data_IF_905431801935
#
_entry.id   IF_905431801935
#
_cell.length_a   1.000
_cell.length_b   1.000
_cell.length_c   1.000
_cell.angle_alpha   90.00
_cell.angle_beta   90.00
_cell.angle_gamma   90.00
#
_symmetry.space_group_name_H-M   'P 1'
#
loop_
_entity.id
_entity.type
_entity.pdbx_description
1 polymer ?
#
# COMPACT_ATOMS: atom_id res chain seq x y z
N UNK A 1 -4.91 26.83 21.38
CA UNK A 1 -5.16 26.03 20.32
C UNK A 1 -4.31 25.92 18.80
N UNK A 2 -3.35 24.84 18.28
CA UNK A 2 -4.02 24.83 16.87
C UNK A 2 -1.79 25.05 16.51
N UNK A 3 -1.13 24.16 17.14
CA UNK A 3 0.21 23.73 16.30
C UNK A 3 0.96 22.61 17.18
N UNK A 4 0.45 21.64 16.73
CA UNK A 4 0.81 20.25 16.91
C UNK A 4 1.49 19.80 15.50
N UNK A 5 1.73 20.60 14.89
CA UNK A 5 2.60 20.15 13.61
C UNK A 5 3.29 18.61 14.25
N UNK A 6 3.15 17.73 14.01
CA UNK A 6 3.84 16.48 15.21
C UNK A 6 4.90 16.52 14.17
N UNK A 7 6.05 16.33 14.36
CA UNK A 7 7.52 16.05 14.03
C UNK A 7 7.48 14.63 12.54
N UNK A 8 6.65 13.97 12.69
CA UNK A 8 6.24 13.36 11.27
C UNK A 8 6.33 14.30 9.88
N UNK A 9 5.50 15.62 10.51
CA UNK A 9 5.40 16.17 9.00
C UNK A 9 6.13 17.06 8.59
N UNK A 10 7.32 17.43 9.26
CA UNK A 10 8.38 17.86 8.95
C UNK A 10 9.54 17.06 7.87
N UNK A 11 9.34 15.82 7.87
CA UNK A 11 9.83 15.20 6.86
C UNK A 11 8.71 15.15 6.10
N UNK A 12 7.44 15.51 6.02
CA UNK A 12 5.68 14.99 5.32
C UNK A 12 5.88 14.17 3.85
N UNK A 13 6.95 14.34 3.26
CA UNK A 13 7.25 14.27 1.79
C UNK A 13 6.83 12.82 1.11
N UNK A 14 7.53 11.86 1.88
CA UNK A 14 7.64 10.32 1.93
C UNK A 14 6.45 9.69 2.09
N UNK A 15 5.78 9.93 3.35
CA UNK A 15 4.71 9.55 4.20
C UNK A 15 3.72 10.14 3.25
N UNK A 16 3.94 11.30 2.52
CA UNK A 16 2.48 12.20 1.67
C UNK A 16 2.27 11.20 0.45
N UNK A 17 3.69 10.91 -0.31
CA UNK A 17 4.33 10.08 -1.41
C UNK A 17 3.26 8.48 -1.23
N UNK A 18 3.62 7.93 -0.04
CA UNK A 18 3.48 6.87 0.28
C UNK A 18 1.88 7.04 0.39
N UNK A 19 1.13 7.33 0.76
CA UNK A 19 -0.27 7.80 1.20
C UNK A 19 -1.33 7.60 -0.15
N UNK A 20 -0.47 8.75 -1.32
CA UNK A 20 -0.77 9.44 -2.65
C UNK A 20 -0.70 7.51 -3.13
N UNK A 21 0.03 6.95 -3.27
CA UNK A 21 0.53 5.86 -3.97
C UNK A 21 -0.46 4.42 -3.41
N UNK A 22 -0.63 4.43 -2.14
CA UNK A 22 -1.61 3.71 -1.63
C UNK A 22 -3.38 4.09 -1.64
N UNK A 23 -3.24 5.68 -2.10
CA UNK A 23 -4.88 5.86 -2.40
C UNK A 23 -4.77 5.21 -3.72
N UNK A 24 -3.68 5.41 -4.97
CA UNK A 24 -4.08 5.43 -6.16
C UNK A 24 -3.90 4.06 -6.56
N UNK A 25 -3.70 2.80 -5.94
CA UNK A 25 -3.93 1.49 -5.71
C UNK A 25 -4.89 0.78 -5.37
N UNK A 26 -5.35 1.61 -4.74
CA UNK A 26 -6.83 1.34 -3.79
C UNK A 26 -7.94 1.34 -4.81
N UNK A 27 -7.96 2.78 -5.01
CA UNK A 27 -8.87 3.79 -5.85
C UNK A 27 -8.84 2.95 -7.48
N UNK A 28 -7.60 2.20 -7.80
CA UNK A 28 -7.77 1.40 -8.82
C UNK A 28 -7.84 0.08 -8.66
N UNK A 29 -7.95 -0.42 -8.08
CA UNK A 29 -8.40 -1.74 -7.28
C UNK A 29 -10.26 -1.44 -7.20
N UNK A 30 -10.13 -0.67 -6.32
CA UNK A 30 -12.01 -0.51 -5.88
C UNK A 30 -12.76 -0.71 -7.30
N UNK A 31 -12.41 0.75 -8.48
CA UNK A 31 -13.04 0.09 -9.77
C UNK A 31 -12.79 -1.01 -10.31
N UNK A 32 -11.88 -1.96 -10.54
CA UNK A 32 -10.93 -3.42 -10.70
C UNK A 32 -12.38 -4.11 -10.14
N UNK A 33 -12.88 -4.13 -9.18
CA UNK A 33 -13.51 -4.93 -8.10
C UNK A 33 -14.98 -4.64 -8.35
N UNK A 34 -15.31 -3.45 -8.33
CA UNK A 34 -16.97 -3.40 -8.91
C UNK A 34 -17.19 -3.69 -10.40
N UNK A 35 -15.95 -3.11 -11.55
CA UNK A 35 -16.37 -3.77 -13.04
C UNK A 35 -16.31 -5.25 -13.14
N UNK A 36 -15.78 -5.94 -12.29
CA UNK A 36 -15.56 -7.12 -11.93
C UNK A 36 -16.61 -8.13 -11.43
N UNK A 37 -17.32 -7.49 -10.74
CA UNK A 37 -18.75 -7.84 -10.26
C UNK A 37 -19.86 -7.60 -10.76
N UNK A 38 -20.16 -6.43 -11.77
CA UNK A 38 -20.89 -6.31 -12.39
C UNK A 38 -20.90 -7.22 -14.12
N UNK A 39 -20.57 -8.17 -14.28
CA UNK A 39 -20.10 -9.08 -15.14
C UNK A 39 -20.28 -8.24 -16.53
N UNK A 40 -19.13 -7.44 -16.76
CA UNK A 40 -18.90 -6.24 -18.33
C UNK A 40 -17.92 -7.01 -18.75
N UNK A 41 -18.42 -7.60 -19.91
CA UNK A 41 -17.86 -8.25 -20.95
C UNK A 41 -16.09 -7.65 -21.38
N UNK A 42 -15.62 -6.39 -20.86
CA UNK A 42 -14.81 -5.76 -21.03
C UNK A 42 -13.27 -6.15 -20.82
N UNK A 43 -12.76 -7.64 -21.17
CA UNK A 43 -11.59 -8.46 -21.12
C UNK A 43 -10.34 -6.90 -21.17
N UNK A 44 -10.47 -6.48 -22.17
CA UNK A 44 -9.17 -5.15 -22.19
C UNK A 44 -9.58 -4.23 -21.31
N UNK A 45 -10.40 -3.80 -20.47
CA UNK A 45 -10.52 -2.42 -19.85
C UNK A 45 -9.89 -3.35 -18.59
N UNK A 46 -10.61 -4.88 -18.22
CA UNK A 46 -9.87 -5.19 -16.91
C UNK A 46 -8.50 -5.33 -17.08
N UNK A 47 -7.85 -5.82 -17.69
CA UNK A 47 -6.61 -6.11 -18.31
C UNK A 47 -5.49 -4.67 -18.22
N UNK A 48 -6.24 -3.67 -19.08
CA UNK A 48 -5.62 -2.03 -18.50
C UNK A 48 -6.01 -1.79 -17.25
N UNK A 49 -6.71 -2.08 -16.61
CA UNK A 49 -6.94 -1.67 -15.93
C UNK A 49 -6.12 -2.30 -14.54
N UNK A 50 -5.86 -3.97 -13.96
CA UNK A 50 -4.94 -4.41 -13.85
C UNK A 50 -3.11 -4.08 -13.98
N UNK A 51 -3.41 -4.04 -15.40
CA UNK A 51 -1.91 -3.04 -15.64
C UNK A 51 -1.48 -1.87 -14.67
N UNK A 52 -2.26 -1.02 -14.48
CA UNK A 52 -2.31 0.37 -14.25
C UNK A 52 -2.04 0.29 -12.54
N UNK A 53 -3.00 -0.90 -11.91
CA UNK A 53 -2.93 -1.35 -10.39
C UNK A 53 -1.59 -1.73 -10.13
N UNK A 54 -1.15 -2.82 -11.08
CA UNK A 54 0.28 -3.15 -10.87
C UNK A 54 1.06 -2.39 -10.63
N UNK A 55 1.53 -1.62 -11.54
CA UNK A 55 2.43 0.01 -12.03
C UNK A 55 1.95 0.84 -10.78
N UNK A 56 1.08 1.02 -10.09
CA UNK A 56 0.64 1.65 -8.65
C UNK A 56 0.83 1.35 -7.44
N UNK A 57 1.22 -0.40 -7.58
CA UNK A 57 1.75 -1.44 -6.56
C UNK A 57 3.36 -1.22 -6.70
N UNK A 58 4.37 -0.70 -8.13
CA UNK A 58 5.25 -0.87 -7.70
C UNK A 58 5.79 0.71 -7.44
N UNK A 59 4.79 1.82 -7.70
CA UNK A 59 5.25 2.56 -6.93
C UNK A 59 4.75 3.18 -5.71
N UNK A 60 3.73 2.17 -5.28
CA UNK A 60 3.53 2.05 -3.96
C UNK A 60 4.63 1.40 -3.33
N UNK A 61 5.65 0.15 -3.37
CA UNK A 61 6.88 -0.49 -3.11
C UNK A 61 7.91 0.28 -2.93
N UNK A 62 7.94 1.52 -4.01
CA UNK A 62 8.95 2.06 -4.22
C UNK A 62 9.59 3.24 -3.11
N UNK A 63 7.78 3.61 -3.40
CA UNK A 63 7.72 4.84 -1.73
C UNK A 63 8.17 4.32 -0.33
N UNK A 64 7.55 2.89 -0.34
CA UNK A 64 7.80 2.39 1.05
C UNK A 64 9.53 2.15 1.07
N UNK A 65 9.81 1.77 0.53
CA UNK A 65 11.44 1.53 0.14
C UNK A 65 11.87 2.79 0.69
N UNK A 66 12.08 4.33 -0.12
CA UNK A 66 12.49 5.71 0.22
C UNK A 66 11.80 6.34 1.27
N UNK A 67 10.81 5.49 1.72
CA UNK A 67 10.62 6.22 3.16
C UNK A 67 11.13 5.47 4.44
N UNK A 68 11.93 4.31 4.11
CA UNK A 68 12.26 3.39 5.01
C UNK A 68 13.54 3.84 5.34
N UNK A 69 14.28 3.86 3.80
CA UNK A 69 15.64 4.50 3.68
C UNK A 69 15.83 6.08 4.19
N UNK A 70 15.32 6.72 4.01
CA UNK A 70 14.91 8.17 4.27
C UNK A 70 14.88 8.68 6.01
N UNK A 71 14.03 7.66 6.47
CA UNK A 71 13.87 7.47 8.27
C UNK A 71 15.03 7.33 8.94
N UNK A 72 16.03 6.06 7.90
CA UNK A 72 17.06 5.56 9.00
C UNK A 72 18.58 6.70 8.70
N UNK A 73 18.21 7.33 7.15
CA UNK A 73 19.09 8.46 7.22
C UNK A 73 19.18 10.12 7.58
N UNK A 74 17.64 10.60 8.15
CA UNK A 74 17.75 11.61 8.49
C UNK A 74 17.61 11.73 9.74
N UNK A 75 17.68 10.70 11.03
CA UNK A 75 17.61 10.51 12.16
C UNK A 75 16.29 11.11 13.48
N UNK A 76 15.50 11.16 12.79
CA UNK A 76 14.50 12.11 13.16
C UNK A 76 13.66 10.66 14.64
N UNK A 77 13.92 10.85 15.74
CA UNK A 77 14.24 9.74 16.91
C UNK A 77 12.87 9.55 16.99
N UNK A 78 11.39 10.50 16.86
CA UNK A 78 10.24 9.71 16.90
C UNK A 78 9.49 9.28 16.11
N UNK A 79 10.11 9.26 14.83
CA UNK A 79 9.44 8.44 13.50
C UNK A 79 10.53 7.28 13.49
N UNK A 80 12.13 7.36 13.81
CA UNK A 80 12.77 6.09 13.99
C UNK A 80 12.14 5.11 15.01
N UNK A 81 11.49 5.53 16.38
CA UNK A 81 10.76 4.89 16.85
C UNK A 81 9.66 4.06 16.34
N UNK A 82 8.89 4.98 15.37
CA UNK A 82 7.45 4.06 15.10
C UNK A 82 7.77 3.07 13.70
N UNK A 83 9.43 3.54 12.85
CA UNK A 83 9.83 2.67 12.14
C UNK A 83 10.13 1.18 12.86
N UNK A 84 11.50 1.60 14.13
CA UNK A 84 11.61 0.09 14.14
C UNK A 84 10.40 -0.86 15.15
N UNK A 85 8.98 -0.13 15.47
CA UNK A 85 7.81 -0.41 15.90
C UNK A 85 7.35 -1.23 14.70
N UNK A 86 6.99 -0.88 13.51
CA UNK A 86 6.95 -1.93 12.14
C UNK A 86 7.84 -2.80 11.36
N UNK A 87 9.09 -2.63 11.34
CA UNK A 87 10.08 -3.24 11.19
C UNK A 87 10.35 -4.70 11.93
N UNK A 88 10.29 -4.52 13.44
CA UNK A 88 10.98 -4.79 13.93
C UNK A 88 10.04 -5.68 15.67
N UNK A 89 9.05 -4.68 15.88
CA UNK A 89 8.12 -4.54 16.79
C UNK A 89 6.94 -4.98 17.20
N UNK A 90 6.06 -4.83 18.17
CA UNK A 90 4.73 -5.76 17.95
C UNK A 90 3.77 -5.78 16.61
N UNK A 91 4.24 -4.55 15.38
CA UNK A 91 3.30 -4.58 14.60
C UNK A 91 4.37 -5.10 13.52
N UNK A 92 5.56 -5.91 13.34
CA UNK A 92 6.11 -6.28 12.70
C UNK A 92 5.58 -7.60 11.66
N UNK A 93 4.81 -8.34 12.52
CA UNK A 93 3.97 -9.37 11.50
C UNK A 93 3.17 -8.87 10.52
N UNK A 94 2.25 -7.72 11.13
CA UNK A 94 1.15 -7.23 10.46
C UNK A 94 1.81 -6.46 9.00
N UNK A 95 2.48 -5.86 9.34
CA UNK A 95 3.18 -4.68 8.19
C UNK A 95 4.06 -5.78 7.31
N UNK A 96 5.01 -6.94 7.33
CA UNK A 96 5.31 -7.68 6.20
C UNK A 96 4.49 -8.56 6.17
N UNK A 97 3.56 -8.93 6.68
CA UNK A 97 2.34 -10.81 5.83
C UNK A 97 1.36 -9.63 5.63
N UNK A 98 1.29 -8.87 6.31
CA UNK A 98 -0.24 -7.98 5.41
C UNK A 98 0.03 -6.91 4.87
N UNK A 99 0.86 -5.58 5.30
CA UNK A 99 1.66 -4.69 4.15
C UNK A 99 2.07 -5.13 3.21
N UNK A 100 3.12 -6.32 3.02
CA UNK A 100 4.24 -6.09 1.71
C UNK A 100 3.49 -7.57 1.48
N UNK A 101 3.21 -8.77 2.13
CA UNK A 101 3.03 -10.04 1.11
C UNK A 101 1.87 -9.77 0.67
N UNK A 102 0.91 -9.51 1.37
CA UNK A 102 -0.82 -9.37 0.82
C UNK A 102 -1.00 -8.55 0.24
N UNK A 103 -0.56 -7.12 0.52
CA UNK A 103 -0.77 -5.60 0.06
C UNK A 103 -0.09 -5.59 -1.33
N UNK A 104 1.37 -6.28 -1.66
CA UNK A 104 1.92 -5.92 -2.67
C UNK A 104 2.48 -7.00 -3.77
N UNK A 105 3.07 -7.46 -2.91
CA UNK A 105 4.08 -9.44 -3.37
C UNK A 105 3.13 -10.02 -3.93
N UNK A 106 1.68 -10.69 -2.97
CA UNK A 106 0.86 -11.65 -3.87
C UNK A 106 0.13 -10.93 -4.68
N UNK A 107 -0.74 -9.60 -5.11
CA UNK A 107 -1.10 -9.31 -6.32
C UNK A 107 -0.44 -9.14 -7.33
N UNK A 108 1.36 -8.55 -7.44
CA UNK A 108 2.08 -8.51 -8.25
C UNK A 108 2.34 -9.72 -8.67
N UNK A 109 2.55 -11.05 -7.88
CA UNK A 109 2.76 -12.16 -8.14
C UNK A 109 1.97 -12.73 -9.22
N UNK A 110 0.20 -12.46 -9.06
CA UNK A 110 -0.53 -13.17 -9.61
C UNK A 110 -0.98 -12.21 -11.13
N UNK A 111 -0.34 -10.86 -10.79
CA UNK A 111 -0.22 -10.05 -12.10
C UNK A 111 0.60 -10.04 -13.46
N UNK A 112 2.12 -10.77 -12.87
CA UNK A 112 2.61 -11.23 -13.71
C UNK A 112 3.40 -12.47 -14.51
N UNK A 113 2.25 -13.34 -13.16
CA UNK A 113 1.67 -14.84 -12.93
C UNK A 113 1.01 -15.29 -14.73
N UNK A 114 0.38 -14.32 -15.01
CA UNK A 114 -0.42 -14.18 -16.07
C UNK A 114 -1.76 -13.63 -15.95
N UNK A 115 -2.25 -13.18 -14.41
CA UNK A 115 -3.64 -12.52 -14.56
C UNK A 115 -4.07 -10.99 -15.28
N UNK A 116 -3.06 -10.43 -15.60
CA UNK A 116 -2.83 -9.34 -16.68
C UNK A 116 -3.70 -9.93 -18.27
N UNK A 117 -2.41 -11.02 -18.25
CA UNK A 117 -3.06 -11.59 -19.99
C UNK A 117 -4.44 -12.58 -20.08
N UNK A 118 -4.90 -13.40 -19.10
CA UNK A 118 -6.26 -13.93 -18.53
C UNK A 118 -6.69 -13.39 -17.64
N UNK A 119 -7.53 -11.56 -17.99
CA UNK A 119 -8.05 -11.01 -17.46
C UNK A 119 -9.60 -11.41 -16.90
N UNK A 120 -9.59 -12.68 -16.19
CA UNK A 120 -10.67 -12.96 -15.98
C UNK A 120 -11.46 -11.98 -15.11
N UNK A 121 -13.08 -11.79 -14.41
CA UNK A 121 -13.77 -11.30 -13.59
C UNK A 121 -13.06 -11.70 -12.00
N UNK A 122 -13.31 -13.18 -11.64
CA UNK A 122 -12.95 -13.67 -10.69
C UNK A 122 -11.50 -13.45 -10.20
N UNK A 123 -10.24 -13.71 -11.11
CA UNK A 123 -9.06 -13.03 -10.99
C UNK A 123 -8.92 -11.67 -11.05
N UNK A 124 -9.24 -10.79 -10.90
CA UNK A 124 -9.68 -9.44 -11.17
C UNK A 124 -9.86 -9.05 -9.64
N UNK A 125 -10.98 -9.76 -9.05
CA UNK A 125 -11.93 -9.71 -7.81
C UNK A 125 -10.96 -9.69 -6.74
N UNK A 126 -9.97 -10.56 -7.01
CA UNK A 126 -9.14 -11.59 -5.88
C UNK A 126 -8.02 -10.58 -6.05
N UNK A 127 -7.46 -10.53 -6.83
CA UNK A 127 -6.31 -8.97 -7.21
C UNK A 127 -6.49 -8.05 -6.14
N UNK A 128 -7.81 -7.70 -6.98
CA UNK A 128 -8.60 -6.25 -6.21
C UNK A 128 -8.70 -6.00 -4.57
N UNK A 129 -9.26 -7.09 -4.56
CA UNK A 129 -9.48 -7.34 -2.51
C UNK A 129 -7.75 -7.67 -2.22
N UNK A 130 -7.47 -8.24 -2.20
CA UNK A 130 -5.69 -8.18 -1.82
C UNK A 130 -5.14 -7.08 -2.00
N UNK A 131 -5.42 -5.84 -2.58
CA UNK A 131 -4.49 -4.73 -2.52
C UNK A 131 -5.68 -3.63 -1.93
N UNK A 132 -7.03 -4.07 -1.74
CA UNK A 132 -7.22 -3.02 -0.65
C UNK A 132 -7.28 -3.62 0.54
N UNK A 133 -7.13 -4.82 0.95
CA UNK A 133 -7.02 -5.13 2.37
C UNK A 133 -5.44 -4.88 2.93
N UNK A 134 -4.70 -4.97 1.86
CA UNK A 134 -3.25 -4.84 2.12
C UNK A 134 -2.96 -3.03 2.19
N UNK A 135 -3.78 -2.35 1.28
CA UNK A 135 -3.83 -0.70 1.66
C UNK A 135 -4.53 -0.09 3.06
N UNK A 136 -5.38 -0.94 3.34
CA UNK A 136 -6.13 -0.77 4.61
C UNK A 136 -5.23 -1.16 5.65
N UNK A 137 -4.15 -2.04 5.55
CA UNK A 137 -3.58 -2.60 6.75
C UNK A 137 -2.04 -1.67 6.70
N UNK A 138 -1.19 -1.18 5.59
CA UNK A 138 -0.22 -0.56 5.79
C UNK A 138 -0.88 1.00 5.89
N UNK A 139 -2.32 1.37 6.20
CA UNK A 139 -3.18 2.69 7.00
C UNK A 139 -2.93 2.47 8.32
N UNK A 140 -3.46 1.20 9.01
CA UNK A 140 -3.62 1.03 10.21
C UNK A 140 -2.07 0.96 10.61
N UNK A 141 -1.11 0.51 9.81
CA UNK A 141 -0.11 -0.17 10.32
C UNK A 141 0.76 1.75 10.75
N UNK A 142 0.61 2.29 10.05
CA UNK A 142 1.35 3.81 9.84
C UNK A 142 0.61 4.50 11.19
N UNK A 143 -0.97 4.44 11.20
CA UNK A 143 -1.43 4.97 12.04
C UNK A 143 -0.87 4.77 13.81
N UNK A 144 -1.43 3.32 14.25
CA UNK A 144 -0.82 2.47 15.07
C UNK A 144 0.79 2.96 15.37
N UNK A 145 1.36 2.99 14.39
CA UNK A 145 3.11 3.01 15.11
C UNK A 145 3.39 4.35 15.30
N UNK A 146 2.27 5.47 14.83
CA UNK A 146 2.48 6.63 15.09
C UNK A 146 1.92 7.34 16.49
N UNK A 147 0.93 6.33 17.12
CA UNK A 147 0.39 6.49 18.32
C UNK A 147 1.30 6.34 19.69
N UNK A 148 2.03 4.98 18.72
CA UNK A 148 2.99 4.35 19.89
C UNK A 148 4.60 5.22 19.78
N UNK A 149 4.63 6.00 19.01
CA UNK A 149 5.99 6.84 19.03
C UNK A 149 5.60 8.55 19.36
N UNK A 150 4.37 8.31 20.00
CA UNK A 150 4.15 9.49 20.60
C UNK A 150 4.17 9.63 22.10
N UNK A 151 4.37 8.58 22.81
CA UNK A 151 4.22 7.87 24.35
C UNK A 151 5.78 8.32 24.69
#
# INVERSE_FOLDING_TARGET
LGSTARPLFVNAHWLGALFLAVGASTGGAAVALILSLLGGQARDSLSRLMRVTAFALIIQLVALLLFIVSVTGTGSVGVSKALSQLLSGPFSVTFWLGAVVVGIVAPLALQFGGAIKKATPAMTALVAVLVLVGGFIIKYVIIAAGQVGAS
#
